data_IF_745120192173
#
_entry.id   IF_745120192173
#
_cell.length_a   1.000
_cell.length_b   1.000
_cell.length_c   1.000
_cell.angle_alpha   90.00
_cell.angle_beta   90.00
_cell.angle_gamma   90.00
#
_symmetry.space_group_name_H-M   'P 1'
#
loop_
_entity.id
_entity.type
_entity.pdbx_description
1 polymer ?
#
# COMPACT_ATOMS: atom_id res chain seq x y z
N UNK A 1 -18.97 -31.36 40.22
CA UNK A 1 -19.42 -29.82 40.12
C UNK A 1 -20.09 -29.71 38.92
N UNK A 2 -21.02 -29.08 38.32
CA UNK A 2 -21.50 -28.90 37.12
C UNK A 2 -20.87 -27.89 36.43
N UNK A 3 -20.67 -27.58 35.08
CA UNK A 3 -20.19 -26.32 34.72
C UNK A 3 -21.46 -26.04 34.21
N UNK A 4 -22.23 -25.26 34.54
CA UNK A 4 -23.26 -23.79 33.76
C UNK A 4 -22.62 -23.26 32.69
N UNK A 5 -22.76 -23.70 31.60
CA UNK A 5 -22.77 -23.11 30.26
C UNK A 5 -23.56 -21.80 30.00
N UNK A 6 -22.07 -20.29 29.94
CA UNK A 6 -23.16 -19.15 30.34
C UNK A 6 -24.02 -18.98 28.81
N UNK A 7 -25.03 -17.98 29.50
CA UNK A 7 -26.14 -17.69 28.40
C UNK A 7 -25.53 -17.58 27.22
N UNK A 8 -24.82 -16.18 27.10
CA UNK A 8 -24.18 -15.98 25.63
C UNK A 8 -23.61 -17.25 25.19
N UNK A 9 -22.65 -17.99 25.41
CA UNK A 9 -21.98 -18.93 24.30
C UNK A 9 -23.51 -20.23 24.05
N UNK A 10 -24.61 -20.30 24.63
CA UNK A 10 -25.87 -21.17 24.41
C UNK A 10 -26.13 -20.48 22.83
N UNK A 11 -25.75 -19.58 22.40
CA UNK A 11 -25.95 -18.32 21.34
C UNK A 11 -25.58 -17.83 20.17
N UNK A 12 -24.28 -18.42 20.12
CA UNK A 12 -23.47 -17.61 19.42
C UNK A 12 -23.49 -18.79 18.56
N UNK A 13 -23.62 -18.49 17.15
CA UNK A 13 -23.27 -19.66 16.15
C UNK A 13 -21.86 -19.34 15.53
N UNK A 14 -21.09 -20.58 15.12
CA UNK A 14 -19.85 -20.81 14.47
C UNK A 14 -19.62 -19.54 13.78
N UNK A 15 -18.58 -18.69 13.29
CA UNK A 15 -18.37 -18.02 12.48
C UNK A 15 -18.42 -18.49 11.38
N UNK A 16 -18.87 -18.02 9.86
CA UNK A 16 -19.08 -19.14 8.99
C UNK A 16 -17.32 -19.54 8.44
N UNK A 17 -17.08 -20.58 8.53
CA UNK A 17 -15.65 -20.62 7.37
C UNK A 17 -15.36 -19.95 6.36
N UNK A 18 -14.93 -18.73 5.85
CA UNK A 18 -14.18 -18.22 4.72
C UNK A 18 -13.33 -19.07 4.26
N UNK A 19 -13.93 -19.66 2.91
CA UNK A 19 -13.18 -20.19 2.22
C UNK A 19 -12.08 -19.54 1.99
N UNK A 20 -10.90 -20.84 1.81
CA UNK A 20 -9.28 -20.15 2.10
C UNK A 20 -8.74 -19.17 0.48
N UNK A 21 -8.91 -17.99 1.00
CA UNK A 21 -8.90 -17.46 -0.33
C UNK A 21 -7.22 -17.73 -0.38
N UNK A 22 -6.99 -17.60 -1.88
CA UNK A 22 -6.02 -18.62 -2.53
C UNK A 22 -5.03 -17.57 -2.26
N UNK A 23 -3.76 -17.71 -1.42
CA UNK A 23 -2.95 -16.65 -1.46
C UNK A 23 -2.15 -16.31 -2.65
N UNK A 24 -1.79 -14.97 -3.10
CA UNK A 24 -0.83 -14.94 -3.56
C UNK A 24 0.65 -14.39 -2.75
N UNK A 25 1.85 -14.96 -3.32
CA UNK A 25 3.28 -14.99 -2.36
C UNK A 25 4.27 -13.82 -3.30
N UNK A 26 4.88 -13.14 -2.77
CA UNK A 26 6.28 -12.96 -3.43
C UNK A 26 7.18 -13.65 -2.68
N UNK A 27 8.06 -13.87 -3.16
CA UNK A 27 9.56 -14.66 -2.91
C UNK A 27 10.53 -14.03 -3.54
N UNK A 28 11.69 -14.05 -2.70
CA UNK A 28 12.71 -13.54 -3.23
C UNK A 28 13.51 -14.49 -3.80
N UNK A 29 14.06 -14.31 -5.44
CA UNK A 29 14.52 -15.58 -6.05
C UNK A 29 15.92 -15.57 -5.55
N UNK A 30 16.91 -16.41 -5.01
CA UNK A 30 18.27 -16.11 -4.34
C UNK A 30 19.21 -16.06 -5.35
N UNK A 31 19.33 -16.58 -6.29
CA UNK A 31 19.84 -16.27 -7.52
C UNK A 31 20.35 -14.88 -8.54
N UNK A 32 19.13 -14.92 -8.65
CA UNK A 32 18.84 -13.52 -9.68
C UNK A 32 18.55 -11.82 -8.62
N UNK A 33 17.84 -11.98 -7.44
CA UNK A 33 17.73 -11.27 -6.09
C UNK A 33 16.22 -10.35 -6.73
N UNK A 34 15.33 -11.29 -7.85
CA UNK A 34 14.47 -10.62 -8.00
C UNK A 34 13.14 -11.13 -7.51
N UNK A 35 12.31 -10.80 -7.25
CA UNK A 35 10.93 -10.66 -7.12
C UNK A 35 10.23 -12.00 -7.59
N UNK A 36 9.79 -13.06 -7.09
CA UNK A 36 8.95 -14.01 -7.87
C UNK A 36 7.34 -14.13 -7.49
N UNK A 37 6.77 -13.74 -8.28
CA UNK A 37 5.08 -13.58 -7.70
C UNK A 37 4.44 -14.95 -8.15
N UNK A 38 3.87 -15.66 -7.19
CA UNK A 38 3.15 -16.72 -6.77
C UNK A 38 1.79 -16.67 -6.91
N UNK A 39 0.91 -16.73 -7.72
CA UNK A 39 -0.26 -16.92 -8.42
C UNK A 39 -0.71 -17.58 -6.93
N UNK A 40 -2.46 -17.70 -6.87
CA UNK A 40 -3.20 -18.62 -6.10
C UNK A 40 -3.36 -19.88 -6.43
N UNK A 41 -2.59 -20.47 -7.88
CA UNK A 41 -1.96 -21.75 -7.40
C UNK A 41 -1.13 -22.36 -7.94
N UNK A 42 -0.16 -21.12 -7.26
CA UNK A 42 1.36 -22.27 -6.58
C UNK A 42 1.93 -21.85 -8.13
N UNK A 43 1.60 -21.53 -8.91
CA UNK A 43 2.34 -20.86 -10.34
C UNK A 43 3.33 -19.53 -10.12
N UNK A 44 4.42 -19.10 -10.45
CA UNK A 44 5.11 -17.88 -11.18
C UNK A 44 3.40 -17.25 -11.68
N UNK A 45 3.97 -15.97 -11.71
CA UNK A 45 3.05 -14.96 -12.46
C UNK A 45 3.80 -13.98 -13.08
N UNK A 46 3.21 -13.10 -13.38
CA UNK A 46 3.83 -11.80 -14.25
C UNK A 46 3.15 -11.06 -13.08
N UNK A 47 3.82 -9.98 -12.49
CA UNK A 47 3.26 -9.06 -11.54
C UNK A 47 2.95 -7.83 -13.24
N UNK A 48 1.57 -7.92 -13.51
CA UNK A 48 1.41 -7.02 -14.86
C UNK A 48 2.17 -5.52 -14.35
N UNK A 49 1.64 -4.41 -15.49
CA UNK A 49 2.46 -3.42 -15.34
C UNK A 49 1.86 -2.60 -14.45
N UNK A 50 2.71 -2.25 -13.52
CA UNK A 50 2.68 -1.29 -12.43
C UNK A 50 2.28 0.20 -12.89
N UNK A 51 1.64 0.83 -12.71
CA UNK A 51 1.76 2.05 -13.17
C UNK A 51 2.42 3.01 -12.05
N UNK A 52 3.08 3.68 -12.99
CA UNK A 52 4.16 4.37 -12.41
C UNK A 52 3.74 6.09 -12.37
N UNK A 53 3.31 6.93 -11.30
CA UNK A 53 3.12 8.14 -10.97
C UNK A 53 4.19 8.92 -11.64
N UNK A 54 3.58 10.11 -12.91
CA UNK A 54 4.48 11.27 -12.96
C UNK A 54 3.95 11.85 -12.12
N UNK A 55 5.04 12.48 -11.20
CA UNK A 55 5.19 13.87 -10.39
C UNK A 55 5.44 15.11 -11.14
N UNK A 56 4.56 16.02 -11.57
CA UNK A 56 5.32 17.46 -11.89
C UNK A 56 5.36 18.47 -10.98
N UNK A 57 6.04 19.10 -10.42
CA UNK A 57 6.07 20.26 -8.96
C UNK A 57 6.47 21.81 -10.17
N UNK A 58 5.24 22.58 -9.73
CA UNK A 58 5.59 23.74 -10.33
C UNK A 58 5.53 24.59 -9.31
N UNK A 59 5.95 25.83 -9.52
CA UNK A 59 6.23 26.90 -8.34
C UNK A 59 6.85 28.64 -8.69
N UNK A 60 5.70 29.16 -8.49
CA UNK A 60 5.67 30.94 -8.82
C UNK A 60 6.39 31.36 -7.59
N UNK A 61 7.59 31.07 -7.39
CA UNK A 61 8.53 31.70 -6.50
C UNK A 61 8.68 33.89 -6.83
N UNK A 62 7.67 34.03 -5.71
CA UNK A 62 8.01 35.72 -5.74
C UNK A 62 8.71 36.16 -5.02
N UNK A 63 9.99 35.55 -3.96
CA UNK A 63 10.61 36.07 -3.70
C UNK A 63 12.15 36.19 -3.51
N UNK A 64 12.48 37.34 -4.34
CA UNK A 64 14.17 37.88 -4.57
C UNK A 64 14.35 39.03 -3.36
N UNK A 65 14.61 38.79 -2.36
CA UNK A 65 15.14 40.09 -1.30
C UNK A 65 16.25 40.33 -1.58
N UNK A 66 16.96 41.90 -1.26
CA UNK A 66 18.15 41.91 -2.07
C UNK A 66 19.17 41.61 -1.16
N UNK A 67 19.16 39.64 -0.29
CA UNK A 67 20.35 39.47 0.32
C UNK A 67 20.40 39.65 1.55
N UNK A 68 19.30 40.04 2.93
CA UNK A 68 19.60 41.03 4.06
C UNK A 68 18.43 40.20 4.90
N UNK A 69 17.64 39.39 4.26
CA UNK A 69 16.64 38.73 5.56
C UNK A 69 16.38 37.41 5.16
N UNK A 70 16.07 36.26 5.87
CA UNK A 70 15.86 34.48 5.64
C UNK A 70 14.51 34.99 4.59
N UNK A 71 14.08 34.35 3.65
CA UNK A 71 13.22 34.26 2.53
C UNK A 71 12.18 33.59 2.97
N UNK A 72 10.64 33.76 2.87
CA UNK A 72 9.79 32.94 3.40
C UNK A 72 9.45 31.77 2.84
N UNK A 73 9.16 30.89 2.99
CA UNK A 73 8.79 29.21 2.54
C UNK A 73 7.83 29.93 1.39
N UNK A 74 7.67 28.49 0.12
CA UNK A 74 7.28 28.99 -1.30
C UNK A 74 5.91 28.29 -0.84
N UNK A 75 5.20 29.11 -0.45
CA UNK A 75 3.30 28.51 -0.54
C UNK A 75 3.45 28.36 -1.78
N UNK A 76 3.86 29.05 -2.95
CA UNK A 76 2.89 28.98 -4.33
C UNK A 76 3.41 27.95 -4.99
N UNK A 77 4.14 26.57 -4.01
CA UNK A 77 4.38 25.14 -4.71
C UNK A 77 3.28 24.11 -4.87
N UNK A 78 3.40 24.08 -6.15
CA UNK A 78 1.74 22.91 -6.57
C UNK A 78 2.66 21.75 -6.88
N UNK A 79 2.26 20.71 -6.75
CA UNK A 79 2.36 19.33 -7.53
C UNK A 79 1.20 18.80 -7.91
N UNK A 80 1.59 18.50 -9.40
CA UNK A 80 0.38 18.17 -10.07
C UNK A 80 1.20 16.35 -9.97
N UNK A 81 0.24 15.34 -9.91
CA UNK A 81 0.08 13.74 -10.27
C UNK A 81 -0.33 13.58 -10.89
N UNK A 82 0.29 12.45 -12.64
CA UNK A 82 -0.62 11.81 -13.48
C UNK A 82 -0.16 10.43 -12.98
N UNK A 83 -1.41 9.52 -13.39
CA UNK A 83 -1.55 8.24 -13.25
C UNK A 83 -1.31 7.67 -14.83
N UNK A 84 -0.65 6.72 -15.42
CA UNK A 84 -0.15 6.09 -16.46
C UNK A 84 -1.27 5.31 -16.61
#
# INVERSE_FOLDING_TARGET
MTVTTPWALARMTPYPLADPTPVAEVRLDPVSQRAVHIGPGGSPIEAGKHGTNKQTSRSLATGGGDGKSPTSSDDTASTDYDSD
#
